data_IF_778361929069
#
_entry.id   IF_778361929069
#
_cell.length_a   1.000
_cell.length_b   1.000
_cell.length_c   1.000
_cell.angle_alpha   90.00
_cell.angle_beta   90.00
_cell.angle_gamma   90.00
#
_symmetry.space_group_name_H-M   'P 1'
#
loop_
_entity.id
_entity.type
_entity.pdbx_description
1 polymer ?
#
# COMPACT_ATOMS: atom_id res chain seq x y z
N UNK A 1 -62.73 -19.13 -3.41
CA UNK A 1 -61.95 -18.71 -2.63
C UNK A 1 -60.68 -19.03 -3.50
N UNK A 2 -59.95 -18.24 -4.32
CA UNK A 2 -58.47 -18.89 -4.88
C UNK A 2 -57.26 -17.50 -4.03
N UNK A 3 -56.39 -18.74 -3.58
CA UNK A 3 -55.26 -18.02 -3.08
C UNK A 3 -54.33 -17.88 -3.76
N UNK A 4 -54.17 -16.69 -4.20
CA UNK A 4 -52.83 -16.01 -5.01
C UNK A 4 -51.92 -16.62 -4.81
N UNK A 5 -50.60 -17.35 -5.60
CA UNK A 5 -49.27 -17.72 -4.84
C UNK A 5 -48.75 -16.81 -5.53
N UNK A 6 -47.79 -15.73 -4.98
CA UNK A 6 -46.77 -14.77 -5.34
C UNK A 6 -45.75 -15.74 -5.57
N UNK A 7 -45.30 -15.66 -7.35
CA UNK A 7 -44.26 -15.78 -7.69
C UNK A 7 -43.00 -14.61 -7.75
N UNK A 8 -42.05 -14.79 -6.51
CA UNK A 8 -41.21 -14.21 -6.57
C UNK A 8 -39.61 -14.75 -7.38
N UNK A 9 -39.72 -14.16 -8.37
CA UNK A 9 -38.35 -14.69 -9.86
C UNK A 9 -37.65 -13.60 -9.14
N UNK A 10 -36.91 -14.69 -8.63
CA UNK A 10 -34.75 -14.34 -7.99
C UNK A 10 -34.26 -13.44 -9.16
N UNK A 11 -34.25 -12.99 -9.43
CA UNK A 11 -33.24 -12.42 -10.73
C UNK A 11 -31.87 -12.83 -10.38
N UNK A 12 -31.27 -13.51 -10.41
CA UNK A 12 -29.48 -13.41 -10.48
C UNK A 12 -28.94 -12.69 -11.63
N UNK A 13 -29.22 -11.57 -11.41
CA UNK A 13 -28.07 -10.54 -11.91
C UNK A 13 -26.55 -10.98 -11.99
N UNK A 14 -26.02 -12.31 -12.45
CA UNK A 14 -24.34 -12.71 -13.32
C UNK A 14 -24.05 -11.16 -13.55
N UNK A 15 -23.46 -10.89 -12.61
CA UNK A 15 -22.13 -9.52 -13.21
C UNK A 15 -21.35 -10.88 -13.80
N UNK A 16 -21.14 -10.53 -15.25
CA UNK A 16 -19.91 -11.13 -15.84
C UNK A 16 -19.17 -10.72 -15.47
N UNK A 17 -17.62 -11.06 -14.40
CA UNK A 17 -16.77 -10.54 -13.81
C UNK A 17 -16.11 -10.64 -15.91
N UNK A 18 -15.75 -9.44 -16.06
CA UNK A 18 -14.72 -9.51 -17.44
C UNK A 18 -12.99 -9.63 -17.10
N UNK A 19 -13.30 -10.80 -16.74
CA UNK A 19 -11.46 -11.03 -16.06
C UNK A 19 -10.90 -10.74 -17.50
N UNK A 20 -10.18 -9.35 -17.75
CA UNK A 20 -9.19 -9.60 -18.72
C UNK A 20 -8.51 -11.01 -18.97
N UNK A 21 -8.87 -11.36 -20.20
CA UNK A 21 -7.93 -12.34 -20.59
C UNK A 21 -6.54 -11.88 -21.35
N UNK A 22 -5.53 -11.29 -20.65
CA UNK A 22 -4.15 -10.73 -21.02
C UNK A 22 -3.20 -12.29 -21.00
N UNK A 23 -3.43 -12.79 -22.37
CA UNK A 23 -2.05 -12.97 -22.81
C UNK A 23 -1.20 -12.42 -22.83
N UNK A 24 -0.17 -12.43 -22.00
CA UNK A 24 1.08 -11.57 -21.64
C UNK A 24 1.78 -12.51 -22.49
N UNK A 25 2.48 -12.63 -23.65
CA UNK A 25 3.27 -12.79 -23.98
C UNK A 25 4.85 -11.65 -24.00
N UNK A 26 5.75 -11.99 -22.63
CA UNK A 26 6.57 -11.23 -22.12
C UNK A 26 7.57 -11.01 -23.27
N UNK A 27 7.82 -9.60 -24.00
CA UNK A 27 8.65 -9.77 -24.84
C UNK A 27 10.01 -9.51 -24.29
N UNK A 28 10.82 -10.81 -24.56
CA UNK A 28 12.01 -10.91 -23.84
C UNK A 28 12.90 -9.91 -24.40
N UNK A 29 13.44 -9.01 -23.24
CA UNK A 29 14.08 -7.94 -23.34
C UNK A 29 12.91 -6.45 -22.60
N UNK A 30 12.05 -6.88 -22.32
CA UNK A 30 11.37 -5.37 -21.78
C UNK A 30 11.25 -5.23 -20.16
N UNK A 31 11.46 -4.36 -19.82
CA UNK A 31 11.60 -4.49 -18.22
C UNK A 31 10.11 -4.34 -17.40
N UNK A 32 10.12 -3.87 -16.12
CA UNK A 32 8.97 -4.09 -15.58
C UNK A 32 8.24 -2.70 -15.73
N UNK A 33 8.22 -1.79 -16.24
CA UNK A 33 8.15 -0.71 -16.66
C UNK A 33 7.87 -0.22 -18.17
N UNK A 34 8.14 -1.27 -18.68
CA UNK A 34 7.93 -1.24 -20.42
C UNK A 34 6.73 -2.26 -21.02
N UNK A 35 6.13 -2.21 -21.46
CA UNK A 35 4.60 -2.53 -21.64
C UNK A 35 4.41 -3.05 -22.97
N UNK A 36 4.90 -4.16 -23.50
CA UNK A 36 4.71 -4.67 -24.75
C UNK A 36 5.73 -3.93 -25.58
N UNK A 37 6.79 -2.92 -24.98
CA UNK A 37 7.28 -2.56 -25.70
C UNK A 37 7.26 -0.91 -26.31
N UNK A 38 6.54 -0.50 -25.54
CA UNK A 38 5.58 0.74 -25.39
C UNK A 38 5.76 1.32 -24.19
N UNK A 39 6.47 2.88 -23.52
CA UNK A 39 6.54 3.10 -22.43
C UNK A 39 5.11 3.21 -21.93
N UNK A 40 4.83 2.71 -20.46
CA UNK A 40 3.98 2.86 -19.94
C UNK A 40 3.90 4.57 -19.89
N UNK A 41 2.13 4.96 -19.20
CA UNK A 41 1.91 6.70 -19.49
C UNK A 41 1.71 6.83 -17.90
N UNK A 42 1.47 5.88 -16.89
CA UNK A 42 1.12 6.25 -15.94
C UNK A 42 1.64 4.50 -14.85
N UNK A 43 2.17 5.21 -13.72
CA UNK A 43 2.02 4.07 -12.76
C UNK A 43 1.93 4.29 -11.12
N UNK A 44 1.11 3.22 -10.62
CA UNK A 44 0.26 3.40 -9.71
C UNK A 44 0.73 2.38 -8.55
N UNK A 45 1.16 2.66 -7.82
CA UNK A 45 1.42 1.80 -6.29
C UNK A 45 0.44 1.81 -5.34
N UNK A 46 0.06 0.65 -4.88
CA UNK A 46 -0.70 0.18 -3.63
C UNK A 46 -0.17 -0.80 -2.83
N UNK A 47 -1.23 -0.85 -2.00
CA UNK A 47 -0.76 -1.76 -0.73
C UNK A 47 -1.64 -2.98 -1.15
N UNK A 48 -2.57 -3.05 -1.61
CA UNK A 48 -3.59 -3.66 -1.85
C UNK A 48 -3.45 -4.55 -3.72
N UNK A 49 -3.85 -5.70 -3.62
CA UNK A 49 -3.69 -6.55 -4.90
C UNK A 49 -4.75 -5.83 -6.08
N UNK A 50 -6.10 -5.67 -5.50
CA UNK A 50 -6.75 -5.22 -6.07
C UNK A 50 -6.66 -3.64 -6.51
N UNK A 51 -6.31 -2.72 -7.63
CA UNK A 51 -7.05 -1.25 -7.88
C UNK A 51 -8.28 -0.44 -7.27
N UNK A 52 -8.42 0.43 -6.42
CA UNK A 52 -9.63 0.77 -5.45
C UNK A 52 -10.53 1.75 -6.83
N UNK A 53 -9.78 2.24 -7.31
CA UNK A 53 -10.50 3.46 -8.61
C UNK A 53 -9.27 4.08 -10.08
N UNK A 54 -10.04 4.00 -11.00
CA UNK A 54 -9.30 4.57 -11.98
C UNK A 54 -9.47 5.94 -12.21
N UNK A 55 -9.68 6.77 -11.13
CA UNK A 55 -9.51 8.24 -11.22
C UNK A 55 -8.71 8.39 -10.21
N UNK A 56 -7.58 9.08 -10.34
CA UNK A 56 -6.30 9.47 -9.50
C UNK A 56 -5.94 10.60 -9.25
N UNK A 57 -7.02 11.22 -9.83
CA UNK A 57 -6.82 13.20 -9.31
C UNK A 57 -7.06 13.58 -8.13
N UNK A 58 -6.89 12.49 -6.86
CA UNK A 58 -7.67 13.05 -5.82
C UNK A 58 -6.00 13.44 -4.84
N UNK A 59 -6.54 14.44 -3.85
CA UNK A 59 -5.06 14.64 -2.96
C UNK A 59 -4.37 13.69 -2.75
N UNK A 60 -3.14 13.51 -2.47
CA UNK A 60 -2.42 12.84 -1.67
C UNK A 60 -2.95 12.33 -0.55
N UNK A 61 -3.80 12.70 0.29
CA UNK A 61 -4.46 12.07 1.44
C UNK A 61 -5.30 11.00 0.89
N UNK A 62 -6.24 11.73 -0.05
CA UNK A 62 -7.80 10.65 -0.38
C UNK A 62 -7.12 9.24 -1.36
N UNK A 63 -5.80 9.74 -1.83
CA UNK A 63 -5.24 8.81 -2.68
C UNK A 63 -4.57 7.51 -1.43
N UNK A 64 -4.62 8.13 -0.46
CA UNK A 64 -3.88 7.33 1.00
C UNK A 64 -4.78 6.36 1.50
N UNK A 65 -6.40 6.95 1.79
CA UNK A 65 -7.55 6.27 2.42
C UNK A 65 -7.72 4.98 1.54
N UNK A 66 -7.70 5.33 0.31
CA UNK A 66 -7.87 4.48 -0.81
C UNK A 66 -7.11 3.31 -1.02
N UNK A 67 -5.82 3.41 -0.64
CA UNK A 67 -4.96 2.28 -0.50
C UNK A 67 -3.64 2.59 -1.83
N UNK A 68 -3.37 3.69 -2.07
CA UNK A 68 -2.48 4.02 -2.82
C UNK A 68 -1.99 4.83 -2.46
N UNK A 69 -0.20 4.25 -2.27
CA UNK A 69 0.60 4.45 -1.58
C UNK A 69 1.72 5.54 -2.46
N UNK A 70 1.74 5.45 -4.11
CA UNK A 70 1.98 6.61 -5.23
C UNK A 70 1.35 6.06 -6.37
N UNK A 71 1.04 7.67 -7.43
CA UNK A 71 0.57 7.66 -8.59
C UNK A 71 2.08 8.52 -9.31
N UNK A 72 2.63 7.52 -10.04
CA UNK A 72 3.98 8.57 -11.01
C UNK A 72 3.34 8.88 -12.12
N UNK A 73 3.79 10.14 -12.64
CA UNK A 73 3.74 10.93 -13.84
C UNK A 73 5.08 10.20 -15.01
N UNK A 74 4.94 10.84 -16.04
CA UNK A 74 5.52 10.69 -17.45
C UNK A 74 7.08 10.71 -17.12
N UNK A 75 7.02 11.79 -16.15
CA UNK A 75 8.68 12.43 -16.05
C UNK A 75 9.58 10.98 -15.08
N UNK A 76 8.81 10.93 -13.93
CA UNK A 76 9.46 9.22 -13.22
C UNK A 76 9.06 8.32 -13.91
N UNK A 77 8.03 7.65 -14.40
CA UNK A 77 8.02 6.40 -15.42
C UNK A 77 8.80 6.37 -16.40
N UNK A 78 9.73 7.69 -17.08
CA UNK A 78 10.54 7.71 -18.22
C UNK A 78 12.03 7.53 -17.33
N UNK A 79 11.92 7.87 -16.05
CA UNK A 79 12.89 7.55 -15.24
C UNK A 79 13.15 6.36 -15.28
N UNK A 80 12.68 5.27 -14.85
CA UNK A 80 12.20 3.69 -13.94
C UNK A 80 12.15 2.93 -15.77
N UNK A 81 11.55 3.39 -16.39
CA UNK A 81 11.49 2.63 -17.63
C UNK A 81 13.24 2.77 -18.26
N UNK A 82 13.95 3.71 -18.47
CA UNK A 82 15.35 3.74 -18.58
C UNK A 82 16.24 2.69 -17.74
N UNK A 83 16.09 2.59 -16.56
CA UNK A 83 16.43 2.58 -15.54
C UNK A 83 16.23 0.62 -15.91
N UNK A 84 14.85 0.04 -15.86
CA UNK A 84 14.48 -1.08 -15.95
C UNK A 84 15.37 -1.80 -17.39
N UNK A 85 15.74 -0.75 -17.89
CA UNK A 85 16.83 -1.71 -19.21
C UNK A 85 18.08 -2.36 -18.69
N UNK A 86 18.22 -2.33 -17.53
CA UNK A 86 19.44 -2.78 -16.89
C UNK A 86 19.04 -3.39 -15.81
N UNK A 87 18.09 -4.23 -15.27
CA UNK A 87 17.11 -5.04 -14.47
C UNK A 87 17.43 -6.34 -14.74
N UNK A 88 18.33 -7.07 -14.01
CA UNK A 88 18.57 -8.44 -13.76
C UNK A 88 17.21 -9.12 -13.93
N UNK A 89 17.03 -10.36 -14.15
CA UNK A 89 16.14 -11.56 -13.94
C UNK A 89 16.63 -12.40 -13.25
N UNK A 90 15.42 -12.80 -11.60
CA UNK A 90 16.28 -13.14 -10.93
C UNK A 90 15.30 -14.00 -10.67
N UNK A 91 15.06 -14.59 -9.18
CA UNK A 91 14.30 -15.39 -8.43
C UNK A 91 14.10 -14.68 -7.11
N UNK A 92 12.40 -15.28 -6.82
CA UNK A 92 11.55 -14.35 -6.04
C UNK A 92 12.19 -15.36 -4.57
N UNK A 93 13.52 -14.54 -4.05
CA UNK A 93 13.80 -15.47 -2.36
C UNK A 93 12.72 -15.67 -1.52
N UNK A 94 12.61 -16.58 -0.69
CA UNK A 94 11.37 -16.97 0.39
C UNK A 94 11.26 -16.09 1.37
N UNK A 95 12.43 -15.22 1.76
CA UNK A 95 12.43 -14.19 2.58
C UNK A 95 11.84 -12.96 2.35
N UNK A 96 11.47 -13.05 1.20
CA UNK A 96 11.48 -11.60 0.72
C UNK A 96 9.83 -11.60 1.38
N UNK A 97 9.59 -10.55 2.35
CA UNK A 97 8.20 -9.63 2.22
C UNK A 97 7.43 -8.82 1.10
N UNK A 98 6.52 -8.94 0.57
CA UNK A 98 5.52 -8.14 -0.18
C UNK A 98 5.45 -7.07 0.32
N UNK A 99 5.75 -5.80 0.02
CA UNK A 99 5.38 -4.40 0.68
C UNK A 99 4.24 -4.53 -0.43
N UNK A 100 3.75 -4.40 -1.51
CA UNK A 100 2.91 -3.80 -1.99
C UNK A 100 2.31 -4.14 -3.73
N UNK A 101 1.67 -3.92 -4.60
CA UNK A 101 1.77 -4.20 -6.02
C UNK A 101 1.84 -2.99 -6.63
N UNK A 102 2.70 -2.76 -7.52
CA UNK A 102 2.55 -1.75 -8.90
C UNK A 102 1.75 -2.00 -10.15
N UNK A 103 0.83 -0.85 -10.48
CA UNK A 103 0.46 -1.55 -11.76
C UNK A 103 0.64 -0.37 -12.52
N UNK A 104 1.07 -0.93 -13.97
CA UNK A 104 1.45 0.12 -14.85
C UNK A 104 0.98 0.05 -15.65
N UNK A 105 0.85 1.05 -16.71
CA UNK A 105 -0.88 1.22 -17.29
C UNK A 105 -0.13 1.80 -19.10
N UNK A 106 -0.74 1.48 -19.62
CA UNK A 106 -0.53 2.14 -21.35
C UNK A 106 -1.70 2.31 -21.93
N UNK A 107 -2.41 3.48 -22.02
CA UNK A 107 -3.81 3.89 -22.24
C UNK A 107 -4.51 3.05 -21.16
N UNK A 108 -5.92 2.65 -21.94
CA UNK A 108 -6.78 2.07 -20.30
C UNK A 108 -6.27 0.51 -20.35
N UNK A 109 -5.07 -0.17 -20.99
CA UNK A 109 -4.81 -1.61 -20.60
C UNK A 109 -3.53 -1.57 -18.82
N UNK A 110 -3.68 -2.34 -18.08
CA UNK A 110 -2.93 -2.63 -16.85
C UNK A 110 -1.95 -3.38 -16.52
N UNK A 111 -0.74 -3.70 -16.29
CA UNK A 111 0.08 -4.68 -15.83
C UNK A 111 0.31 -4.49 -14.54
N UNK A 112 0.05 -5.71 -13.54
CA UNK A 112 0.23 -5.51 -12.40
C UNK A 112 1.51 -6.64 -12.02
N UNK A 113 2.53 -5.78 -10.88
CA UNK A 113 4.05 -6.70 -10.08
C UNK A 113 3.96 -6.78 -8.75
N UNK A 114 3.74 -7.25 -8.08
CA UNK A 114 4.39 -7.42 -6.78
C UNK A 114 5.65 -6.99 -6.63
N UNK A 115 6.17 -6.09 -5.37
CA UNK A 115 6.84 -5.46 -5.19
C UNK A 115 7.71 -5.91 -3.57
N UNK A 116 8.56 -6.50 -4.05
CA UNK A 116 9.60 -6.51 -2.22
C UNK A 116 10.81 -6.03 -2.28
N UNK A 117 11.19 -6.17 -1.21
CA UNK A 117 12.89 -5.77 -1.09
C UNK A 117 13.86 -6.77 -0.15
N UNK A 118 14.92 -6.94 -0.60
CA UNK A 118 15.85 -8.09 -0.11
C UNK A 118 16.73 -6.94 0.78
N UNK A 119 17.08 -8.14 1.70
CA UNK A 119 18.40 -7.61 2.65
C UNK A 119 19.37 -6.05 2.02
N UNK A 120 19.44 -7.16 0.48
CA UNK A 120 21.08 -6.28 0.30
C UNK A 120 20.30 -4.84 -0.61
N UNK A 121 18.95 -4.37 -0.27
CA UNK A 121 18.15 -3.27 -0.86
C UNK A 121 18.00 -3.30 -2.14
N UNK A 122 17.91 -4.77 -2.98
CA UNK A 122 17.06 -4.33 -4.20
C UNK A 122 15.48 -4.48 -4.10
N UNK A 123 14.87 -3.67 -4.79
CA UNK A 123 13.63 -3.77 -5.36
C UNK A 123 13.32 -5.07 -6.49
N UNK A 124 12.64 -5.94 -5.47
CA UNK A 124 12.15 -7.16 -6.70
C UNK A 124 10.98 -6.70 -7.18
N UNK A 125 10.39 -6.87 -8.65
CA UNK A 125 9.06 -6.89 -9.55
C UNK A 125 8.89 -8.12 -10.01
N UNK A 126 7.50 -8.48 -9.20
CA UNK A 126 7.27 -10.08 -10.14
C UNK A 126 5.99 -9.77 -10.87
N UNK A 127 5.27 -10.14 -11.81
CA UNK A 127 4.43 -10.08 -12.17
C UNK A 127 3.24 -10.95 -11.44
N UNK A 128 2.09 -10.21 -11.63
CA UNK A 128 0.89 -10.88 -10.62
C UNK A 128 0.30 -11.72 -12.07
N UNK A 129 0.72 -13.69 -11.10
CA UNK A 129 0.34 -14.56 -12.16
C UNK A 129 1.42 -15.10 -13.31
N UNK A 130 2.70 -14.00 -13.17
CA UNK A 130 3.71 -14.58 -13.91
C UNK A 130 4.72 -15.53 -12.78
N UNK A 131 6.17 -15.82 -13.55
CA UNK A 131 7.18 -16.43 -12.84
C UNK A 131 8.11 -15.39 -12.83
N UNK A 132 8.54 -14.28 -13.74
CA UNK A 132 9.68 -13.90 -13.91
C UNK A 132 9.51 -12.56 -12.56
N UNK A 133 10.61 -12.61 -12.21
CA UNK A 133 11.07 -11.29 -11.33
C UNK A 133 12.18 -10.02 -11.51
N UNK A 134 12.33 -9.25 -11.96
CA UNK A 134 13.28 -8.09 -12.26
C UNK A 134 13.60 -7.44 -10.68
N UNK A 135 15.24 -7.57 -10.42
CA UNK A 135 15.65 -6.99 -9.50
C UNK A 135 15.69 -5.68 -10.16
N UNK A 136 16.20 -4.45 -9.38
CA UNK A 136 16.49 -3.26 -9.27
C UNK A 136 17.09 -2.84 -8.32
N UNK A 137 17.97 -1.65 -8.09
CA UNK A 137 18.63 -0.84 -6.82
C UNK A 137 17.59 -0.07 -6.12
N UNK A 138 17.30 -0.61 -5.06
CA UNK A 138 16.27 0.42 -4.37
C UNK A 138 16.43 2.25 -4.29
N UNK A 139 17.70 2.55 -4.94
CA UNK A 139 18.11 3.99 -5.21
C UNK A 139 17.38 4.45 -6.42
N UNK A 140 17.03 3.55 -7.25
CA UNK A 140 16.44 3.55 -8.39
C UNK A 140 15.35 3.50 -8.78
N UNK A 141 14.47 2.91 -7.42
CA UNK A 141 12.69 2.59 -7.46
C UNK A 141 12.39 3.51 -6.05
N UNK A 142 13.24 4.48 -5.80
CA UNK A 142 12.52 5.22 -4.61
C UNK A 142 11.35 5.23 -4.28
N UNK A 143 10.91 6.15 -5.14
CA UNK A 143 9.71 7.13 -5.71
C UNK A 143 8.59 5.39 -5.91
N UNK A 144 9.02 4.67 -5.76
CA UNK A 144 7.88 2.98 -5.72
C UNK A 144 7.90 2.62 -4.08
N UNK A 145 8.95 2.54 -3.67
CA UNK A 145 9.72 1.95 -2.70
C UNK A 145 9.54 2.40 -1.51
N UNK A 146 10.37 3.67 -1.18
CA UNK A 146 10.23 5.00 -0.08
C UNK A 146 8.65 4.68 0.49
N UNK A 147 7.64 5.10 -0.57
CA UNK A 147 6.14 5.22 0.02
C UNK A 147 5.96 4.00 1.20
N UNK A 148 6.17 2.94 0.45
CA UNK A 148 5.60 1.41 0.67
C UNK A 148 6.49 1.14 1.97
N UNK A 149 7.55 1.41 2.01
CA UNK A 149 8.36 0.94 3.17
C UNK A 149 8.03 1.94 4.46
N UNK A 150 8.06 3.35 4.04
CA UNK A 150 7.77 4.33 4.81
C UNK A 150 6.34 4.04 5.69
N UNK A 151 5.32 3.60 5.37
CA UNK A 151 3.66 3.06 5.55
C UNK A 151 3.46 1.45 6.15
N UNK A 152 4.93 0.49 5.84
CA UNK A 152 4.77 -0.57 5.81
C UNK A 152 5.18 -0.76 7.47
N UNK A 153 4.54 -1.53 7.77
CA UNK A 153 3.85 -1.95 9.19
C UNK A 153 2.11 -2.59 9.24
N UNK A 154 3.14 -3.98 10.18
CA UNK A 154 1.58 -4.93 10.33
C UNK A 154 1.53 -5.01 11.40
N UNK A 155 0.23 -4.82 11.88
CA UNK A 155 -0.02 -5.54 13.31
C UNK A 155 -0.61 -6.97 13.21
N UNK A 156 -0.60 -8.14 13.49
CA UNK A 156 -0.73 -9.32 13.63
C UNK A 156 -1.55 -9.71 14.83
N UNK A 157 -2.48 -10.09 15.25
CA UNK A 157 -3.18 -10.23 16.67
C UNK A 157 -2.66 -12.04 16.43
N UNK A 158 -2.23 -12.30 17.58
CA UNK A 158 -1.80 -13.63 18.02
C UNK A 158 -3.10 -14.28 18.36
N UNK A 159 -3.23 -15.57 18.07
CA UNK A 159 -3.89 -16.46 18.11
C UNK A 159 -4.48 -15.97 20.15
N UNK A 160 -5.71 -16.21 20.64
CA UNK A 160 -5.71 -15.74 22.26
C UNK A 160 -5.93 -13.82 22.49
N UNK A 161 -4.98 -13.23 21.56
CA UNK A 161 -5.19 -12.22 21.89
C UNK A 161 -6.92 -11.61 22.24
N UNK A 162 -7.35 -10.74 22.79
CA UNK A 162 -8.76 -10.27 23.03
C UNK A 162 -9.17 -9.35 22.17
N UNK A 163 -9.63 -9.71 21.18
CA UNK A 163 -10.30 -8.80 20.09
C UNK A 163 -11.38 -8.17 20.75
N UNK A 164 -11.74 -6.83 20.37
CA UNK A 164 -12.83 -6.18 20.65
C UNK A 164 -12.83 -5.67 21.93
N UNK A 165 -11.48 -5.98 22.55
CA UNK A 165 -11.34 -5.59 24.43
C UNK A 165 -10.10 -4.83 24.07
N UNK A 166 -9.95 -3.98 25.32
CA UNK A 166 -8.64 -3.16 25.78
C UNK A 166 -7.32 -3.93 26.35
N UNK A 167 -6.25 -4.27 25.62
CA UNK A 167 -5.36 -4.78 26.26
C UNK A 167 -3.89 -4.25 25.57
N UNK A 168 -3.00 -4.08 26.69
CA UNK A 168 -1.44 -3.52 26.35
C UNK A 168 -0.99 -4.11 24.80
N UNK A 169 -0.24 -3.60 24.16
CA UNK A 169 0.17 -3.18 22.96
C UNK A 169 1.56 -4.12 23.25
N UNK A 170 1.58 -5.38 22.52
CA UNK A 170 2.98 -6.14 22.90
C UNK A 170 4.12 -5.14 22.04
N UNK A 171 5.24 -5.05 22.94
CA UNK A 171 6.34 -4.64 22.24
C UNK A 171 7.35 -5.35 21.06
N UNK A 172 8.66 -4.84 20.54
CA UNK A 172 9.19 -3.67 20.37
C UNK A 172 8.07 -2.38 19.63
N UNK A 173 8.01 -1.34 19.65
CA UNK A 173 7.14 -0.10 19.63
C UNK A 173 7.82 0.16 18.42
N UNK A 174 7.86 0.10 17.19
CA UNK A 174 8.63 1.22 16.09
C UNK A 174 8.07 2.35 15.95
N UNK A 175 9.17 3.63 15.92
CA UNK A 175 9.24 5.05 15.58
C UNK A 175 8.26 5.19 14.40
N UNK A 176 7.57 6.07 14.04
CA UNK A 176 6.80 6.09 13.00
C UNK A 176 7.92 6.91 12.17
N UNK A 177 8.07 7.17 11.09
CA UNK A 177 8.72 7.60 9.91
C UNK A 177 8.39 9.09 9.92
N UNK A 178 7.03 9.46 10.66
CA UNK A 178 6.42 10.82 10.25
C UNK A 178 6.68 11.36 11.59
N UNK A 179 7.53 12.33 11.03
CA UNK A 179 7.53 13.50 12.76
C UNK A 179 6.76 14.49 12.79
N UNK A 180 6.09 14.73 13.82
CA UNK A 180 5.03 15.70 14.14
C UNK A 180 6.41 16.82 14.73
N UNK A 181 6.97 17.54 14.00
CA UNK A 181 7.40 18.47 14.69
C UNK A 181 6.88 19.77 14.71
N UNK A 182 7.51 20.72 15.22
CA UNK A 182 6.40 21.71 16.05
C UNK A 182 6.23 22.22 14.33
N UNK A 183 7.38 22.32 13.20
CA UNK A 183 7.09 23.21 11.95
C UNK A 183 5.82 22.68 11.24
N UNK A 184 5.45 21.05 11.33
CA UNK A 184 4.49 20.03 10.45
C UNK A 184 3.41 20.28 10.86
N UNK A 185 3.77 20.61 12.63
CA UNK A 185 2.17 20.91 13.37
C UNK A 185 2.02 22.18 12.92
N UNK A 186 2.96 23.35 12.91
CA UNK A 186 2.30 24.90 12.25
C UNK A 186 1.44 24.60 10.96
N UNK A 187 2.26 24.21 10.36
CA UNK A 187 1.88 24.29 8.82
C UNK A 187 0.68 23.32 8.86
N UNK A 188 0.34 22.32 9.30
CA UNK A 188 -0.65 21.14 8.91
C UNK A 188 -2.22 21.64 10.36
N UNK A 189 -1.73 22.09 11.01
CA UNK A 189 -3.00 22.27 12.72
C UNK A 189 -3.11 23.68 12.85
N UNK A 190 -2.59 24.62 12.88
CA UNK A 190 -2.66 26.07 13.12
C UNK A 190 -2.50 27.01 12.24
N UNK A 191 -2.31 26.39 11.09
CA UNK A 191 -2.49 27.82 9.90
C UNK A 191 -1.48 28.21 10.47
N UNK A 192 -0.22 28.27 10.20
CA UNK A 192 1.10 28.76 10.40
C UNK A 192 1.34 29.60 11.71
N UNK A 193 0.53 29.82 12.40
CA UNK A 193 0.63 30.17 14.15
C UNK A 193 1.55 28.90 15.03
N UNK A 194 2.90 29.84 15.95
CA UNK A 194 3.47 28.84 16.46
C UNK A 194 2.34 27.83 17.36
N UNK A 195 2.61 26.77 17.89
CA UNK A 195 1.62 26.20 18.27
C UNK A 195 2.51 25.91 19.87
N UNK A 196 1.77 26.32 20.77
CA UNK A 196 2.40 26.66 22.51
C UNK A 196 1.94 24.76 23.05
N UNK A 197 3.08 23.81 22.28
CA UNK A 197 3.35 22.02 22.50
C UNK A 197 4.73 22.58 23.35
N UNK A 198 4.94 21.74 24.72
CA UNK A 198 5.87 21.27 25.12
C UNK A 198 6.38 20.21 24.31
N UNK A 199 7.91 20.50 23.96
CA UNK A 199 8.31 19.01 23.05
C UNK A 199 8.49 17.72 24.71
N UNK A 200 7.46 16.96 23.92
CA UNK A 200 7.73 15.69 24.83
C UNK A 200 8.68 14.65 24.64
N UNK A 201 9.81 14.39 25.03
CA UNK A 201 11.01 13.67 24.64
C UNK A 201 10.25 11.90 25.52
N UNK A 202 9.25 11.48 24.35
CA UNK A 202 8.62 9.98 24.47
C UNK A 202 10.01 8.92 24.37
N UNK A 203 10.14 8.58 25.56
CA UNK A 203 11.39 7.05 25.39
C UNK A 203 9.98 5.71 24.83
N UNK A 204 10.30 5.26 23.07
CA UNK A 204 8.98 3.93 23.25
C UNK A 204 9.17 2.70 24.21
N UNK A 205 10.53 2.76 23.90
CA UNK A 205 10.79 1.55 25.19
C UNK A 205 10.15 1.86 26.48
N UNK A 206 9.76 2.61 27.27
CA UNK A 206 9.55 2.83 28.42
C UNK A 206 8.16 3.33 28.64
N UNK A 207 7.50 3.43 27.24
CA UNK A 207 6.04 3.27 27.11
C UNK A 207 5.15 1.94 26.99
N UNK A 208 3.84 2.52 27.72
CA UNK A 208 3.03 1.16 27.72
C UNK A 208 1.89 1.62 26.95
N UNK A 209 1.35 1.58 25.75
CA UNK A 209 0.10 1.50 24.37
C UNK A 209 -1.06 0.52 24.89
N UNK A 210 -1.80 1.11 24.89
CA UNK A 210 -2.99 0.31 25.29
C UNK A 210 -3.87 0.56 23.60
N UNK A 211 -4.12 -0.77 23.23
CA UNK A 211 -5.03 -1.09 22.22
C UNK A 211 -6.34 -1.36 22.18
N UNK A 212 -7.45 -1.24 21.37
CA UNK A 212 -8.25 -2.30 20.92
C UNK A 212 -8.43 -2.32 19.79
N UNK A 213 -8.53 -3.27 18.96
CA UNK A 213 -8.98 -4.27 17.84
C UNK A 213 -10.58 -4.30 17.18
N UNK A 214 -11.09 -4.01 16.77
CA UNK A 214 -12.54 -4.00 16.45
C UNK A 214 -12.76 -5.46 16.28
N UNK A 215 -13.55 -6.32 16.54
CA UNK A 215 -14.34 -7.61 16.03
C UNK A 215 -14.51 -7.70 14.62
N UNK A 216 -13.56 -8.90 14.01
CA UNK A 216 -13.49 -9.31 12.97
C UNK A 216 -12.18 -8.36 12.61
N UNK A 217 -11.44 -8.00 13.08
CA UNK A 217 -10.04 -7.27 12.60
C UNK A 217 -9.00 -7.97 11.32
N UNK A 218 -8.80 -7.72 10.63
CA UNK A 218 -8.10 -8.27 9.84
C UNK A 218 -6.75 -7.47 9.23
N UNK A 219 -5.41 -7.78 9.17
CA UNK A 219 -4.60 -6.77 9.22
C UNK A 219 -4.15 -6.21 8.25
N UNK A 220 -4.66 -6.95 6.74
CA UNK A 220 -4.29 -6.25 5.49
C UNK A 220 -5.82 -5.30 4.88
N UNK A 221 -7.12 -4.79 6.45
CA UNK A 221 -7.86 -4.34 5.43
C UNK A 221 -7.93 -3.07 6.26
N UNK A 222 -8.01 -2.13 5.14
CA UNK A 222 -7.77 -1.03 6.11
C UNK A 222 -8.99 -0.87 6.90
N UNK A 223 -8.33 0.09 8.19
CA UNK A 223 -9.24 0.37 9.82
C UNK A 223 -9.18 1.87 10.03
N UNK A 224 -10.12 2.43 10.33
CA UNK A 224 -10.00 3.91 10.85
C UNK A 224 -8.88 3.41 12.12
N UNK A 225 -7.89 4.78 12.77
CA UNK A 225 -7.05 4.81 13.83
C UNK A 225 -8.28 5.77 14.77
N UNK A 226 -8.48 5.55 16.02
CA UNK A 226 -8.71 6.71 16.88
C UNK A 226 -7.51 6.66 18.25
N UNK A 227 -6.76 7.54 18.32
CA UNK A 227 -5.78 8.07 19.30
C UNK A 227 -6.68 8.18 20.37
N UNK A 228 -5.95 8.02 21.10
CA UNK A 228 -6.94 8.70 22.52
C UNK A 228 -5.74 8.77 23.56
N UNK A 229 -5.17 9.96 23.90
CA UNK A 229 -3.99 10.55 24.98
C UNK A 229 -4.63 11.12 26.21
N UNK A 230 -3.92 10.30 27.35
CA UNK A 230 -4.87 10.45 28.74
C UNK A 230 -3.84 11.88 28.91
N UNK A 231 -4.62 12.84 29.77
CA UNK A 231 -3.80 14.34 29.59
C UNK A 231 -3.22 14.54 31.15
N UNK A 232 -3.80 13.50 31.87
CA UNK A 232 -2.96 12.96 33.27
C UNK A 232 -1.53 12.63 33.15
N UNK A 233 -0.94 14.07 33.15
CA UNK A 233 0.60 14.16 33.65
C UNK A 233 0.54 13.70 35.01
N UNK A 234 1.21 13.08 35.86
CA UNK A 234 1.84 12.90 36.92
C UNK A 234 3.06 14.04 37.28
#
# INVERSE_FOLDING_TARGET
>A
MPRLGWCIAVLVVLWGACLPRACVASARGAGPFDFQGALADRVVVTWAETLPVRSFEHSVMANRLLGIAAVLGAAEVRSLAVASRHAQEVGWPAETEVLGVVHVFHGEDAQSFRVGVTSDRLALFAAVGGSEVFALPTEVCGSIVQPLVRYSGGFSPEPGMPVGEVFALPGPYRHSPILLDTATIRDRLTGGRKPHLAETDRFLPDEQLWVRLPEGYAPREPAGLVVWINAETS
#
